data_IF_479174864304
#
_entry.id   IF_479174864304
#
_cell.length_a   1.000
_cell.length_b   1.000
_cell.length_c   1.000
_cell.angle_alpha   90.00
_cell.angle_beta   90.00
_cell.angle_gamma   90.00
#
_symmetry.space_group_name_H-M   'P 1'
#
loop_
_entity.id
_entity.type
_entity.pdbx_description
1 polymer ?
#
# COMPACT_ATOMS: atom_id res chain seq x y z
N UNK A 1 -39.66 26.89 -22.26
CA UNK A 1 -38.77 27.50 -22.76
C UNK A 1 -38.05 28.83 -21.52
N UNK A 2 -37.27 27.62 -20.58
CA UNK A 2 -36.39 27.90 -19.45
C UNK A 2 -35.11 28.52 -19.93
N UNK A 3 -34.85 30.01 -20.06
CA UNK A 3 -33.05 30.35 -20.58
C UNK A 3 -32.12 29.81 -19.62
N UNK A 4 -31.35 29.04 -20.06
CA UNK A 4 -30.18 28.77 -18.33
C UNK A 4 -29.07 30.13 -18.69
N UNK A 5 -29.56 31.02 -18.10
CA UNK A 5 -28.66 32.39 -17.67
C UNK A 5 -27.67 32.10 -16.75
N UNK A 6 -26.09 31.12 -17.48
CA UNK A 6 -25.14 30.63 -16.87
C UNK A 6 -24.34 32.09 -16.52
N UNK A 7 -23.98 32.31 -15.25
CA UNK A 7 -23.75 34.06 -14.29
C UNK A 7 -22.18 34.14 -15.10
N UNK A 8 -22.25 35.16 -14.79
CA UNK A 8 -21.08 36.06 -15.64
C UNK A 8 -19.91 35.32 -14.98
N UNK A 9 -19.62 34.82 -14.20
CA UNK A 9 -18.81 34.42 -13.04
C UNK A 9 -18.15 33.05 -13.50
N UNK A 10 -18.99 31.99 -13.77
CA UNK A 10 -18.83 30.83 -14.20
C UNK A 10 -17.88 31.02 -15.67
N UNK A 11 -18.34 32.04 -16.41
CA UNK A 11 -18.29 32.32 -17.97
C UNK A 11 -16.62 32.87 -17.40
N UNK A 12 -16.32 34.10 -16.92
CA UNK A 12 -15.16 34.15 -16.46
C UNK A 12 -13.71 33.18 -15.95
N UNK A 13 -14.20 32.03 -15.07
CA UNK A 13 -13.50 31.44 -14.90
C UNK A 13 -13.22 30.30 -15.26
N UNK A 14 -13.87 29.89 -16.92
CA UNK A 14 -13.87 28.92 -17.64
C UNK A 14 -12.55 29.77 -18.92
N UNK A 15 -13.08 30.61 -18.81
CA UNK A 15 -11.75 31.58 -20.23
C UNK A 15 -10.18 31.79 -19.23
N UNK A 16 -10.04 31.98 -17.93
CA UNK A 16 -8.80 32.04 -17.29
C UNK A 16 -8.60 30.49 -17.37
N UNK A 17 -9.32 30.06 -16.84
CA UNK A 17 -8.99 28.00 -16.66
C UNK A 17 -8.06 27.84 -17.99
N UNK A 18 -8.83 27.94 -19.35
CA UNK A 18 -8.34 27.92 -20.71
C UNK A 18 -6.97 28.35 -21.31
N UNK A 19 -7.16 29.54 -20.62
CA UNK A 19 -5.45 29.79 -20.82
C UNK A 19 -4.40 29.59 -20.15
N UNK A 20 -4.86 29.21 -19.11
CA UNK A 20 -3.55 28.70 -17.94
C UNK A 20 -3.33 28.13 -18.48
N UNK A 21 -4.37 26.65 -19.20
CA UNK A 21 -4.24 25.41 -19.82
C UNK A 21 -3.10 25.34 -20.94
N UNK A 22 -3.23 26.35 -22.00
CA UNK A 22 -2.91 26.72 -23.12
C UNK A 22 -1.06 27.06 -22.68
N UNK A 23 -1.33 28.19 -22.03
CA UNK A 23 0.20 28.35 -21.50
C UNK A 23 0.80 27.49 -20.90
N UNK A 24 -0.06 26.52 -19.80
CA UNK A 24 1.23 24.99 -19.32
C UNK A 24 1.53 24.69 -20.60
N UNK A 25 0.51 24.30 -21.85
CA UNK A 25 1.54 23.04 -22.71
C UNK A 25 2.55 23.98 -23.26
N UNK A 26 2.26 25.40 -23.66
CA UNK A 26 3.59 26.05 -24.52
C UNK A 26 4.71 26.22 -23.73
N UNK A 27 4.62 25.83 -22.40
CA UNK A 27 6.17 26.08 -21.10
C UNK A 27 6.25 24.50 -21.47
N UNK A 28 5.63 23.60 -21.55
CA UNK A 28 5.94 22.26 -21.35
C UNK A 28 6.27 21.99 -22.74
N UNK A 29 6.48 22.28 -24.04
CA UNK A 29 7.01 22.58 -24.81
C UNK A 29 8.59 23.14 -25.17
N UNK A 30 8.18 24.03 -24.67
CA UNK A 30 9.27 24.88 -24.60
C UNK A 30 10.17 24.35 -23.28
N UNK A 31 10.27 23.31 -21.93
CA UNK A 31 11.12 22.88 -21.28
C UNK A 31 11.26 21.64 -22.20
N UNK A 32 10.75 20.98 -22.69
CA UNK A 32 11.09 19.70 -23.72
C UNK A 32 12.15 20.56 -24.68
N UNK A 33 12.09 21.23 -25.61
CA UNK A 33 12.65 21.56 -26.68
C UNK A 33 13.77 21.89 -26.15
N UNK A 34 14.09 23.14 -25.16
CA UNK A 34 15.12 23.22 -24.11
C UNK A 34 16.14 22.22 -23.53
N UNK A 35 15.41 21.07 -22.78
CA UNK A 35 15.98 20.20 -22.16
C UNK A 35 16.63 19.38 -23.17
N UNK A 36 15.93 18.97 -24.53
CA UNK A 36 16.72 17.89 -25.80
C UNK A 36 17.64 18.89 -26.45
N UNK A 37 17.73 20.08 -27.08
CA UNK A 37 18.63 20.80 -27.87
C UNK A 37 19.55 22.05 -27.21
N UNK A 38 19.24 22.40 -26.04
CA UNK A 38 19.94 23.49 -24.92
C UNK A 38 20.14 23.47 -24.23
N UNK A 39 20.19 22.34 -23.15
CA UNK A 39 20.05 21.40 -21.70
C UNK A 39 21.18 23.25 -20.78
N UNK A 40 21.99 23.70 -21.51
CA UNK A 40 22.84 24.61 -21.19
C UNK A 40 21.70 26.05 -20.97
N UNK A 41 20.91 26.33 -22.08
CA UNK A 41 19.91 27.71 -21.79
C UNK A 41 18.65 26.96 -21.16
N UNK A 42 18.71 25.93 -21.16
CA UNK A 42 17.29 25.61 -19.88
C UNK A 42 17.82 25.61 -18.41
N UNK A 43 19.27 25.87 -18.05
CA UNK A 43 19.67 25.61 -16.90
C UNK A 43 19.41 27.37 -16.68
N UNK A 44 20.29 28.16 -17.45
CA UNK A 44 20.34 29.36 -17.56
C UNK A 44 18.88 30.29 -17.50
N UNK A 45 17.74 29.67 -18.21
CA UNK A 45 16.14 30.31 -18.32
C UNK A 45 15.48 29.50 -17.04
N UNK A 46 15.73 28.41 -16.32
CA UNK A 46 15.40 27.30 -15.24
C UNK A 46 14.39 28.29 -14.07
N UNK A 47 15.33 29.71 -13.66
CA UNK A 47 14.29 30.21 -12.45
C UNK A 47 13.28 30.91 -13.13
N UNK A 48 13.15 31.57 -14.00
CA UNK A 48 12.26 32.13 -15.26
C UNK A 48 10.85 30.80 -15.15
N UNK A 49 11.80 29.95 -16.16
CA UNK A 49 10.34 28.77 -16.44
C UNK A 49 9.69 28.28 -15.18
N UNK A 50 10.42 28.01 -13.93
CA UNK A 50 10.02 27.40 -12.78
C UNK A 50 8.50 28.97 -12.29
N UNK A 51 8.96 29.89 -12.07
CA UNK A 51 7.83 31.16 -12.17
C UNK A 51 6.42 31.24 -13.11
N UNK A 52 7.09 31.03 -14.44
CA UNK A 52 5.96 30.47 -15.31
C UNK A 52 5.20 29.81 -15.56
N UNK A 53 5.90 28.28 -14.79
CA UNK A 53 5.30 26.92 -14.79
C UNK A 53 4.05 27.07 -13.27
N UNK A 54 4.36 27.95 -12.22
CA UNK A 54 4.18 28.11 -11.44
C UNK A 54 2.65 29.16 -11.73
N UNK A 55 2.57 29.94 -12.20
CA UNK A 55 1.55 31.02 -12.51
C UNK A 55 1.11 30.24 -13.61
N UNK A 56 0.99 29.33 -14.46
CA UNK A 56 0.50 28.90 -15.37
C UNK A 56 -0.22 27.32 -14.36
N UNK A 57 -0.26 27.52 -13.29
CA UNK A 57 -1.25 26.19 -12.46
C UNK A 57 -0.19 25.19 -11.91
N UNK A 58 0.98 24.97 -12.15
CA UNK A 58 2.16 23.72 -11.57
C UNK A 58 2.45 23.91 -10.59
N UNK A 59 1.18 23.93 -9.59
CA UNK A 59 1.43 24.12 -7.91
C UNK A 59 1.78 23.21 -7.20
N UNK A 60 1.61 21.34 -7.69
CA UNK A 60 2.21 20.52 -6.86
C UNK A 60 2.82 19.34 -7.65
N UNK A 61 3.38 18.19 -6.61
CA UNK A 61 4.15 17.18 -7.34
C UNK A 61 2.71 16.43 -8.19
N UNK A 62 1.49 16.45 -8.06
CA UNK A 62 0.69 16.01 -8.75
C UNK A 62 1.16 16.41 -10.39
N UNK A 63 0.32 17.73 -10.54
CA UNK A 63 0.20 18.43 -11.36
C UNK A 63 2.06 18.39 -11.70
N UNK A 64 2.97 18.07 -11.49
CA UNK A 64 4.29 18.13 -12.06
C UNK A 64 4.20 16.57 -12.50
N UNK A 65 3.94 15.85 -12.03
CA UNK A 65 4.09 14.38 -12.20
C UNK A 65 3.23 14.01 -13.61
N UNK A 66 2.27 14.94 -13.54
CA UNK A 66 1.03 14.56 -14.89
C UNK A 66 1.97 15.22 -16.23
N UNK A 67 3.18 16.65 -15.85
CA UNK A 67 3.60 17.32 -16.82
C UNK A 67 4.81 16.62 -17.33
N UNK A 68 5.40 15.86 -16.45
CA UNK A 68 6.39 14.64 -16.80
C UNK A 68 5.88 13.48 -17.82
N UNK A 69 4.50 13.12 -17.41
CA UNK A 69 3.85 11.89 -18.01
C UNK A 69 3.68 12.59 -19.45
N UNK A 70 3.55 13.83 -19.58
CA UNK A 70 3.17 14.04 -21.05
C UNK A 70 4.29 14.49 -21.48
N UNK A 71 5.62 14.56 -21.26
CA UNK A 71 6.71 14.84 -21.70
C UNK A 71 8.18 14.53 -21.45
N UNK A 72 8.14 12.97 -21.14
CA UNK A 72 9.28 12.34 -20.25
C UNK A 72 10.80 12.82 -20.22
N UNK A 73 11.07 13.52 -21.27
CA UNK A 73 12.47 14.62 -21.31
C UNK A 73 12.28 15.45 -20.57
N UNK A 74 11.51 15.81 -19.59
CA UNK A 74 11.20 17.42 -19.00
C UNK A 74 11.18 16.64 -17.54
N UNK A 75 12.19 15.73 -16.98
CA UNK A 75 11.88 15.24 -15.26
C UNK A 75 12.83 16.30 -14.91
N UNK A 76 13.51 17.08 -15.17
CA UNK A 76 13.79 18.28 -14.18
C UNK A 76 12.60 19.18 -13.80
N UNK A 77 11.52 18.88 -13.97
CA UNK A 77 10.07 19.63 -13.24
C UNK A 77 9.98 18.73 -12.22
N UNK A 78 10.54 18.03 -11.51
CA UNK A 78 10.85 16.97 -10.32
C UNK A 78 10.99 17.91 -9.83
N UNK A 79 12.26 19.23 -9.99
CA UNK A 79 12.51 20.09 -8.92
C UNK A 79 11.64 21.26 -7.94
N UNK A 80 10.28 21.24 -9.66
CA UNK A 80 9.25 22.11 -9.00
C UNK A 80 8.12 21.26 -8.09
N UNK A 81 8.14 19.46 -7.77
CA UNK A 81 7.21 19.28 -7.30
C UNK A 81 7.94 19.44 -5.76
N UNK A 82 8.50 20.41 -5.49
CA UNK A 82 8.63 20.32 -4.22
C UNK A 82 8.64 19.20 -2.77
N UNK A 83 8.32 19.38 -1.72
CA UNK A 83 8.96 18.67 -0.35
C UNK A 83 8.03 17.11 -0.42
N UNK A 84 7.24 16.99 0.22
CA UNK A 84 7.84 15.48 0.93
C UNK A 84 7.03 13.99 0.24
N UNK A 85 5.84 14.26 -0.30
CA UNK A 85 5.30 13.18 -1.04
C UNK A 85 5.35 13.13 -1.99
N UNK A 86 5.07 12.24 -2.96
CA UNK A 86 4.87 11.84 -4.24
C UNK A 86 3.92 10.98 -4.58
N UNK A 87 2.96 10.96 -5.38
CA UNK A 87 1.56 9.95 -5.79
C UNK A 87 1.97 8.91 -7.22
N UNK A 88 1.52 7.99 -6.99
CA UNK A 88 1.82 7.34 -8.27
C UNK A 88 0.42 6.30 -8.36
N UNK A 89 -0.66 6.71 -9.30
CA UNK A 89 -1.63 6.38 -9.11
C UNK A 89 -1.89 5.29 -10.27
N UNK A 90 -1.09 5.42 -11.03
CA UNK A 90 -1.38 4.89 -12.59
C UNK A 90 0.14 4.67 -13.55
N UNK A 91 0.17 3.82 -14.39
CA UNK A 91 1.23 3.57 -14.93
C UNK A 91 2.61 4.49 -15.88
N UNK A 92 1.70 5.92 -15.91
CA UNK A 92 2.07 6.86 -16.84
C UNK A 92 2.78 7.60 -15.46
N UNK A 93 2.25 7.45 -14.53
CA UNK A 93 3.04 8.00 -12.87
C UNK A 93 4.37 7.40 -12.80
N UNK A 94 4.56 6.13 -13.21
CA UNK A 94 5.44 5.64 -12.71
C UNK A 94 6.67 5.75 -13.45
N UNK A 95 6.88 5.93 -14.61
CA UNK A 95 7.87 6.34 -15.31
C UNK A 95 8.12 8.01 -15.48
N UNK A 96 7.18 8.61 -14.83
CA UNK A 96 7.38 10.22 -14.74
C UNK A 96 7.83 10.70 -13.43
N UNK A 97 7.72 9.38 -11.99
CA UNK A 97 8.20 9.78 -11.05
C UNK A 97 9.66 9.54 -11.24
N UNK A 98 10.25 7.91 -11.58
CA UNK A 98 11.33 7.59 -12.06
C UNK A 98 12.24 8.86 -12.55
N UNK A 99 11.85 9.68 -13.48
CA UNK A 99 12.11 10.65 -14.13
C UNK A 99 12.73 11.62 -13.39
N UNK A 100 11.76 12.11 -12.75
CA UNK A 100 11.80 12.99 -11.78
C UNK A 100 12.68 12.74 -10.58
N UNK A 101 12.92 11.46 -10.39
CA UNK A 101 13.70 10.98 -8.76
C UNK A 101 15.40 11.39 -8.90
N UNK A 102 15.49 11.27 -10.58
CA UNK A 102 17.14 11.45 -11.01
C UNK A 102 17.05 13.26 -10.76
N UNK A 103 16.14 14.24 -10.59
CA UNK A 103 16.61 15.36 -10.41
C UNK A 103 16.06 16.30 -8.85
N UNK A 104 15.23 15.43 -8.05
CA UNK A 104 14.75 15.94 -6.90
C UNK A 104 14.09 14.71 -6.00
N UNK A 105 14.71 14.64 -4.68
CA UNK A 105 14.33 13.28 -4.19
C UNK A 105 13.19 13.94 -3.00
N UNK A 106 11.80 12.90 -3.28
CA UNK A 106 10.74 13.09 -2.27
C UNK A 106 11.65 12.89 -0.95
N UNK A 107 10.56 12.93 0.41
CA UNK A 107 10.97 12.27 1.01
C UNK A 107 10.24 11.01 1.45
N UNK A 108 9.31 10.84 0.82
CA UNK A 108 8.44 9.62 0.40
C UNK A 108 7.43 9.88 -1.09
N UNK A 109 7.86 8.21 -1.12
CA UNK A 109 6.88 8.24 -2.66
C UNK A 109 5.40 6.95 -2.44
N UNK A 110 4.51 7.71 -2.59
CA UNK A 110 3.24 6.93 -2.48
C UNK A 110 2.62 6.01 -3.43
N UNK A 111 2.31 4.69 -3.87
CA UNK A 111 2.71 3.59 -5.12
C UNK A 111 0.82 3.39 -4.75
N UNK A 112 0.29 3.82 -5.02
CA UNK A 112 -1.27 2.97 -5.06
C UNK A 112 -1.84 2.96 -6.67
N UNK A 113 -1.81 1.78 -6.96
CA UNK A 113 -2.02 1.25 -8.21
C UNK A 113 -2.56 -0.39 -8.14
N UNK A 114 -3.33 -1.02 -9.06
CA UNK A 114 -3.72 -2.53 -9.20
C UNK A 114 -2.29 -3.27 -9.42
N UNK A 115 -2.07 -4.34 -8.87
CA UNK A 115 -0.70 -5.26 -8.89
C UNK A 115 -0.47 -5.67 -10.52
N UNK A 116 -1.60 -5.72 -11.12
CA UNK A 116 -1.98 -6.28 -12.85
C UNK A 116 -1.59 -4.70 -13.89
N UNK A 117 -1.73 -3.60 -13.15
CA UNK A 117 -1.52 -2.49 -13.70
C UNK A 117 0.17 -2.01 -13.50
N UNK A 118 0.44 -2.52 -12.02
CA UNK A 118 1.77 -2.15 -11.82
C UNK A 118 2.72 -2.91 -12.34
N UNK A 119 2.40 -4.69 -12.97
CA UNK A 119 3.55 -5.18 -13.90
C UNK A 119 3.56 -5.04 -15.00
N UNK A 120 2.82 -4.40 -15.87
CA UNK A 120 2.84 -3.41 -17.16
C UNK A 120 3.80 -2.19 -17.38
N UNK A 121 4.20 -2.13 -16.15
CA UNK A 121 5.21 -0.30 -16.39
C UNK A 121 6.54 -0.97 -15.59
N UNK A 122 7.42 0.14 -15.60
CA UNK A 122 8.55 0.07 -15.71
C UNK A 122 9.29 0.13 -13.91
N UNK A 123 8.30 -0.86 -13.56
CA UNK A 123 8.46 -0.52 -11.71
C UNK A 123 9.98 -1.21 -10.67
N UNK A 124 10.58 -1.60 -11.61
CA UNK A 124 12.11 -1.77 -11.38
C UNK A 124 13.01 -1.08 -11.51
N UNK A 125 12.28 0.33 -12.48
CA UNK A 125 13.08 1.04 -13.14
C UNK A 125 12.93 2.85 -11.78
N UNK A 126 11.82 2.74 -11.55
CA UNK A 126 11.06 3.27 -9.99
C UNK A 126 11.93 2.89 -8.71
N UNK A 127 11.95 1.58 -8.55
CA UNK A 127 12.14 1.04 -7.40
C UNK A 127 14.09 1.54 -7.25
N UNK A 128 14.96 1.19 -8.45
CA UNK A 128 15.75 1.56 -8.80
C UNK A 128 16.54 3.02 -8.81
N UNK A 129 15.46 4.43 -8.81
CA UNK A 129 15.73 5.29 -8.85
C UNK A 129 15.30 5.95 -7.57
N UNK A 130 14.12 5.53 -6.65
CA UNK A 130 13.76 5.46 -5.41
C UNK A 130 15.08 5.16 -4.05
N UNK A 131 16.33 4.90 -4.41
CA UNK A 131 17.59 4.67 -3.63
C UNK A 131 17.33 5.80 -2.07
N UNK A 132 16.90 5.38 -0.96
CA UNK A 132 17.39 6.13 0.43
C UNK A 132 15.98 7.33 0.41
N UNK A 133 14.71 6.73 -0.70
CA UNK A 133 13.55 7.31 -0.23
C UNK A 133 12.13 6.40 0.00
N UNK A 134 11.59 6.94 1.09
CA UNK A 134 10.47 6.46 1.79
C UNK A 134 9.47 5.61 0.86
N UNK A 135 8.95 3.96 0.93
CA UNK A 135 7.93 3.71 -0.24
C UNK A 135 6.87 3.50 0.77
N UNK A 136 5.55 3.91 0.39
CA UNK A 136 4.20 3.29 0.53
C UNK A 136 3.62 2.46 -0.57
N UNK A 137 3.57 1.40 -0.12
CA UNK A 137 2.99 0.58 -1.46
C UNK A 137 1.74 -0.43 -1.04
N UNK A 138 0.60 0.15 -1.98
CA UNK A 138 -0.02 -0.21 -1.65
C UNK A 138 -1.07 -0.57 -3.09
N UNK A 139 -1.22 -2.24 -3.22
CA UNK A 139 -1.24 -3.08 -4.04
C UNK A 139 -2.93 -3.16 -3.83
N UNK A 140 -3.53 -2.57 -4.59
CA UNK A 140 -5.10 -2.38 -4.35
C UNK A 140 -6.01 -4.17 -5.08
N UNK A 141 -6.89 -4.39 -4.41
CA UNK A 141 -7.22 -6.02 -5.18
C UNK A 141 -8.90 -5.40 -5.48
N UNK A 142 -8.94 -6.06 -7.08
CA UNK A 142 -10.48 -6.38 -7.35
C UNK A 142 -10.67 -7.43 -7.16
N UNK A 143 -9.56 -8.29 -6.97
CA UNK A 143 -10.46 -9.74 -6.76
C UNK A 143 -8.96 -10.55 -5.54
N UNK A 144 -9.38 -11.18 -4.80
CA UNK A 144 -8.72 -11.78 -3.74
C UNK A 144 -7.79 -12.43 -3.90
N UNK A 145 -7.22 -13.17 -5.11
CA UNK A 145 -6.55 -14.25 -5.35
C UNK A 145 -4.88 -14.00 -6.02
N UNK A 146 -5.02 -12.78 -6.25
CA UNK A 146 -3.42 -12.31 -6.84
C UNK A 146 -2.13 -12.42 -5.94
N UNK A 147 -1.22 -13.11 -6.39
CA UNK A 147 0.33 -13.21 -5.24
C UNK A 147 0.81 -11.51 -5.85
N UNK A 148 1.58 -11.21 -5.29
CA UNK A 148 2.22 -10.22 -5.46
C UNK A 148 3.73 -10.20 -5.39
N UNK A 149 4.14 -11.67 -5.22
CA UNK A 149 5.92 -11.95 -4.88
C UNK A 149 6.66 -11.25 -6.04
N UNK A 150 6.23 -10.89 -7.42
CA UNK A 150 6.93 -10.75 -8.62
C UNK A 150 7.43 -9.24 -8.51
N UNK A 151 6.23 -8.15 -7.67
CA UNK A 151 6.42 -7.57 -7.74
C UNK A 151 7.65 -6.43 -6.49
N UNK A 152 7.55 -7.66 -5.45
CA UNK A 152 8.61 -7.77 -4.58
C UNK A 152 9.57 -7.37 -4.60
N UNK A 153 10.26 -8.54 -5.57
CA UNK A 153 11.63 -8.99 -6.07
C UNK A 153 12.34 -7.20 -6.37
N UNK A 154 11.76 -7.22 -7.11
CA UNK A 154 12.98 -5.08 -7.25
C UNK A 154 12.97 -4.06 -5.82
N UNK A 155 12.36 -5.09 -4.63
CA UNK A 155 12.63 -4.08 -3.97
C UNK A 155 14.03 -4.72 -3.05
N UNK A 156 14.18 -5.80 -3.16
CA UNK A 156 15.17 -6.35 -2.65
C UNK A 156 16.52 -5.84 -2.83
N UNK A 157 17.11 -5.63 -1.12
CA UNK A 157 18.32 -5.03 -1.39
C UNK A 157 18.51 -3.45 -2.63
N UNK A 158 17.30 -2.95 -2.60
CA UNK A 158 16.96 -1.98 -3.29
C UNK A 158 17.55 -0.53 -2.95
N UNK A 159 17.96 -0.61 -1.47
CA UNK A 159 18.46 0.69 -0.41
C UNK A 159 16.87 1.35 -0.27
N UNK A 160 15.65 1.11 -1.17
CA UNK A 160 14.47 1.98 -0.44
C UNK A 160 14.23 1.59 0.67
N UNK A 161 13.20 2.47 1.36
CA UNK A 161 12.93 2.19 3.12
C UNK A 161 11.29 2.02 2.68
N UNK A 162 11.42 0.79 3.16
CA UNK A 162 9.48 0.44 3.05
C UNK A 162 8.84 0.86 4.43
N UNK A 163 7.76 2.00 4.20
CA UNK A 163 7.00 2.70 5.10
C UNK A 163 6.05 1.83 5.74
N UNK A 164 5.15 1.37 4.32
CA UNK A 164 4.16 0.59 4.44
C UNK A 164 3.77 0.23 3.19
N UNK A 165 3.40 -1.47 3.51
CA UNK A 165 2.92 -2.39 2.83
C UNK A 165 1.57 -2.83 3.12
N UNK A 166 0.70 -2.94 1.75
CA UNK A 166 -0.40 -4.03 1.61
C UNK A 166 -0.41 -4.29 0.25
N UNK A 167 -0.44 -5.66 0.64
CA UNK A 167 -1.26 -6.91 -0.72
C UNK A 167 -0.44 -8.23 -0.28
N UNK A 168 -0.81 -9.04 -1.13
CA UNK A 168 -0.66 -10.50 -1.23
C UNK A 168 0.75 -11.11 -1.26
N UNK A 169 0.87 -12.08 -0.50
CA UNK A 169 2.54 -12.67 -0.45
C UNK A 169 2.71 -14.11 -0.61
N UNK A 170 3.00 -15.06 -1.35
CA UNK A 170 3.22 -16.46 -1.52
C UNK A 170 3.99 -16.95 -1.42
N UNK A 171 5.14 -16.47 -1.24
CA UNK A 171 6.25 -17.00 -1.24
C UNK A 171 7.66 -16.97 0.17
N UNK A 172 8.19 -17.57 0.53
CA UNK A 172 9.21 -17.05 0.96
C UNK A 172 10.72 -15.73 0.43
N UNK A 173 10.27 -16.12 -0.79
CA UNK A 173 11.11 -14.97 -1.46
C UNK A 173 10.78 -13.31 -1.21
N UNK A 174 9.03 -13.76 -1.39
CA UNK A 174 8.95 -12.16 -1.67
C UNK A 174 8.39 -11.86 -0.01
N UNK A 175 8.52 -12.43 1.16
CA UNK A 175 8.78 -12.51 2.16
C UNK A 175 10.23 -11.84 2.40
N UNK A 176 11.43 -12.30 2.11
CA UNK A 176 12.87 -11.78 2.26
C UNK A 176 13.04 -10.60 1.82
N UNK A 177 12.73 -10.43 0.45
CA UNK A 177 12.66 -9.34 -0.16
C UNK A 177 12.43 -8.31 0.37
N UNK A 178 11.00 -8.13 1.20
CA UNK A 178 10.54 -7.15 1.77
C UNK A 178 11.07 -7.48 3.24
N UNK A 179 11.38 -7.94 4.03
CA UNK A 179 12.50 -8.28 5.37
C UNK A 179 13.77 -7.34 5.21
N UNK A 180 14.19 -7.08 3.64
CA UNK A 180 15.54 -6.01 3.48
C UNK A 180 14.94 -5.17 3.51
N UNK A 181 13.74 -4.47 3.34
CA UNK A 181 13.45 -3.23 3.26
C UNK A 181 12.43 -2.41 3.85
N UNK A 182 12.19 -3.17 5.21
CA UNK A 182 10.85 -3.16 5.78
C UNK A 182 11.19 -2.83 7.20
N UNK A 183 12.18 -2.11 7.41
CA UNK A 183 13.11 -1.82 9.21
C UNK A 183 11.91 -0.61 9.94
N UNK A 184 11.36 -0.79 10.27
CA UNK A 184 10.23 -0.04 11.25
C UNK A 184 8.69 0.14 10.32
N UNK A 185 8.60 -0.80 9.49
CA UNK A 185 7.29 -0.58 8.36
C UNK A 185 6.04 -1.34 9.59
N UNK A 186 5.02 -0.70 8.73
CA UNK A 186 3.30 -0.91 8.87
C UNK A 186 3.05 -2.43 7.76
N UNK A 187 3.10 -3.42 8.17
CA UNK A 187 2.86 -4.48 6.98
C UNK A 187 1.44 -4.75 7.07
N UNK A 188 0.43 -5.29 5.98
CA UNK A 188 -0.66 -5.67 6.01
C UNK A 188 -0.41 -6.65 5.12
N UNK A 189 -0.68 -7.93 5.28
CA UNK A 189 -0.59 -9.38 4.43
C UNK A 189 -1.57 -9.93 3.68
N UNK A 190 -2.40 -10.26 2.84
CA UNK A 190 -3.45 -11.32 2.72
C UNK A 190 -2.80 -12.66 2.28
N UNK A 191 -2.75 -13.49 3.22
CA UNK A 191 -2.71 -14.54 3.31
C UNK A 191 -3.25 -15.79 2.60
N UNK A 192 -3.25 -16.33 1.32
CA UNK A 192 -3.72 -17.06 0.68
C UNK A 192 -3.25 -18.92 1.36
N UNK A 193 -2.59 -18.97 1.52
CA UNK A 193 -1.87 -20.22 1.95
C UNK A 193 -0.97 -20.13 2.75
N UNK A 194 -0.84 -21.37 3.96
CA UNK A 194 0.45 -20.83 5.07
C UNK A 194 1.65 -20.26 4.50
N UNK A 195 2.29 -19.42 5.45
CA UNK A 195 3.85 -18.81 4.56
C UNK A 195 4.52 -18.53 6.14
N UNK A 196 6.27 -19.03 5.64
CA UNK A 196 6.95 -18.39 6.77
C UNK A 196 7.19 -17.19 6.73
N UNK A 197 7.04 -16.42 7.95
CA UNK A 197 6.90 -14.94 7.99
C UNK A 197 8.22 -14.57 8.87
N UNK A 198 9.05 -15.81 9.25
CA UNK A 198 10.67 -15.83 10.31
C UNK A 198 10.83 -14.78 10.02
N UNK A 199 11.35 -14.56 8.44
CA UNK A 199 12.64 -13.20 8.05
C UNK A 199 11.87 -11.88 8.46
N UNK A 200 10.53 -11.89 8.92
CA UNK A 200 10.33 -10.32 9.09
C UNK A 200 10.64 -10.12 10.82
N UNK A 201 11.09 -10.80 12.16
CA UNK A 201 11.23 -11.14 12.94
C UNK A 201 11.77 -9.64 13.65
N UNK A 202 11.51 -8.94 14.34
CA UNK A 202 11.85 -7.63 14.56
C UNK A 202 12.21 -6.62 13.49
N UNK A 203 11.94 -6.86 12.37
CA UNK A 203 12.18 -5.24 11.55
C UNK A 203 10.97 -4.51 11.38
N UNK A 204 9.57 -5.11 11.18
CA UNK A 204 8.27 -4.24 11.50
C UNK A 204 7.91 -3.62 12.64
N UNK A 205 7.30 -2.23 12.29
CA UNK A 205 6.49 -1.63 13.92
C UNK A 205 5.26 -2.15 13.95
N UNK A 206 4.44 -2.85 13.06
CA UNK A 206 3.18 -3.31 12.90
C UNK A 206 3.17 -4.53 11.96
N UNK A 207 2.48 -5.57 12.07
CA UNK A 207 2.13 -6.42 11.33
C UNK A 207 0.64 -7.11 11.39
N UNK A 208 0.00 -6.79 10.17
CA UNK A 208 -1.29 -7.84 10.35
C UNK A 208 -1.36 -8.53 9.12
N UNK A 209 -1.86 -9.67 9.30
CA UNK A 209 -2.22 -10.80 8.42
C UNK A 209 -3.75 -11.03 8.36
N UNK A 210 -4.10 -11.26 7.19
CA UNK A 210 -5.60 -12.08 6.82
C UNK A 210 -5.51 -13.10 5.73
N UNK A 211 -6.13 -13.62 6.69
CA UNK A 211 -6.78 -15.37 5.60
C UNK A 211 -7.65 -15.77 6.15
N UNK A 212 -7.74 -16.68 5.03
CA UNK A 212 -9.51 -17.50 5.61
C UNK A 212 -8.75 -18.81 6.28
N UNK A 213 -10.08 -20.06 6.87
CA UNK A 213 -10.05 -20.34 7.38
C UNK A 213 -9.01 -21.43 7.16
N UNK A 214 -7.88 -22.10 7.37
CA UNK A 214 -7.27 -23.02 7.12
C UNK A 214 -7.80 -24.28 7.09
N UNK A 215 -8.13 -25.34 6.36
CA UNK A 215 -8.54 -26.70 6.24
C UNK A 215 -7.75 -27.70 7.54
N UNK A 216 -8.72 -28.02 8.23
CA UNK A 216 -8.29 -29.10 9.38
C UNK A 216 -7.17 -30.20 8.66
N UNK A 217 -6.30 -30.59 9.09
CA UNK A 217 -5.28 -31.09 8.76
C UNK A 217 -5.55 -32.66 8.46
N UNK A 218 -5.82 -32.74 7.16
CA UNK A 218 -5.99 -34.33 7.26
C UNK A 218 -4.48 -35.04 7.17
N UNK A 219 -3.39 -34.43 7.82
CA UNK A 219 -2.03 -34.92 8.13
C UNK A 219 -1.35 -33.87 9.05
N UNK A 220 -0.33 -34.14 10.01
CA UNK A 220 0.45 -33.22 10.58
C UNK A 220 1.18 -31.85 9.85
N UNK A 221 0.25 -31.13 9.41
CA UNK A 221 0.60 -29.88 8.45
C UNK A 221 1.81 -29.30 9.69
N UNK A 222 2.72 -28.65 8.60
CA UNK A 222 3.76 -27.85 9.71
C UNK A 222 3.16 -26.51 10.02
N UNK A 223 3.26 -26.57 11.43
CA UNK A 223 3.25 -24.88 12.02
C UNK A 223 3.98 -24.18 11.37
N UNK A 224 3.20 -22.93 11.15
CA UNK A 224 4.33 -22.00 10.74
C UNK A 224 3.31 -20.50 11.14
N UNK A 225 4.57 -20.87 12.30
CA UNK A 225 4.01 -19.32 13.58
C UNK A 225 4.10 -18.14 12.86
N UNK A 226 3.40 -17.37 13.15
CA UNK A 226 4.03 -15.77 12.83
C UNK A 226 5.20 -15.25 13.94
N UNK A 227 5.71 -14.20 13.56
CA UNK A 227 7.27 -13.49 14.18
C UNK A 227 6.34 -13.24 15.66
N UNK A 228 7.12 -13.45 16.71
CA UNK A 228 6.87 -13.13 17.90
C UNK A 228 7.17 -11.84 18.22
N UNK A 229 7.41 -10.59 17.39
CA UNK A 229 7.60 -9.47 17.98
C UNK A 229 7.47 -8.36 16.87
N UNK A 230 7.34 -7.09 17.10
CA UNK A 230 6.46 -7.07 17.91
C UNK A 230 4.60 -8.21 17.72
N UNK A 231 4.27 -8.01 18.83
CA UNK A 231 2.74 -9.03 18.25
C UNK A 231 2.07 -8.61 17.61
N UNK A 232 1.67 -9.61 16.73
CA UNK A 232 0.60 -9.44 14.85
C UNK A 232 -0.74 -9.07 15.75
N UNK A 233 -1.25 -8.50 14.43
CA UNK A 233 -2.91 -8.73 14.39
C UNK A 233 -2.61 -9.88 13.24
N UNK A 234 -3.51 -10.98 13.39
CA UNK A 234 -4.54 -11.97 12.63
C UNK A 234 -5.85 -11.91 12.20
N UNK A 235 -6.25 -11.54 11.37
CA UNK A 235 -7.50 -11.40 10.71
C UNK A 235 -8.17 -12.66 10.07
N UNK A 236 -8.85 -13.07 10.53
CA UNK A 236 -9.46 -14.47 10.16
C UNK A 236 -11.04 -14.18 9.19
N UNK A 237 -10.75 -14.44 8.07
CA UNK A 237 -11.99 -13.75 7.12
C UNK A 237 -12.72 -14.74 6.22
N UNK A 238 -14.27 -14.68 6.59
CA UNK A 238 -14.89 -15.56 6.30
C UNK A 238 -15.35 -17.38 6.53
N UNK A 239 -15.23 -17.18 7.84
CA UNK A 239 -15.60 -18.18 8.67
C UNK A 239 -17.11 -18.56 8.49
N UNK A 240 -17.52 -19.39 8.23
CA UNK A 240 -18.85 -20.45 7.38
C UNK A 240 -19.42 -20.82 8.43
N UNK A 241 -20.49 -20.85 8.57
CA UNK A 241 -21.48 -21.91 9.91
C UNK A 241 -20.96 -23.65 9.85
N UNK A 242 -20.72 -24.14 11.02
CA UNK A 242 -19.88 -25.25 11.08
C UNK A 242 -18.32 -25.08 10.92
N UNK A 243 -17.73 -24.18 10.85
CA UNK A 243 -16.18 -23.94 10.62
C UNK A 243 -15.27 -23.64 11.79
N UNK A 244 -16.19 -23.59 12.76
CA UNK A 244 -15.33 -23.32 14.17
C UNK A 244 -14.00 -23.73 14.58
N UNK A 245 -13.85 -25.44 14.14
CA UNK A 245 -12.54 -25.98 14.24
C UNK A 245 -11.73 -25.81 13.52
N UNK A 246 -11.75 -25.18 11.86
CA UNK A 246 -11.06 -24.72 11.24
C UNK A 246 -10.66 -23.69 11.38
N UNK A 247 -11.12 -22.69 11.97
CA UNK A 247 -11.24 -21.52 12.62
C UNK A 247 -10.10 -21.67 13.42
N UNK A 248 -10.35 -21.89 14.87
CA UNK A 248 -9.58 -23.02 15.46
C UNK A 248 -7.77 -23.17 15.83
N UNK A 249 -8.51 -24.04 14.58
CA UNK A 249 -6.66 -25.02 13.64
C UNK A 249 -6.03 -23.45 13.12
N UNK A 250 -6.69 -22.71 12.21
CA UNK A 250 -5.80 -21.56 12.06
C UNK A 250 -4.96 -20.71 13.15
N UNK A 251 -5.49 -19.96 14.06
CA UNK A 251 -5.48 -19.33 14.89
C UNK A 251 -4.26 -20.13 15.61
N UNK A 252 -4.14 -21.33 16.45
CA UNK A 252 -3.56 -21.82 16.71
C UNK A 252 -2.37 -22.44 16.00
N UNK A 253 -2.28 -22.59 14.59
CA UNK A 253 -1.24 -22.96 13.82
C UNK A 253 -0.51 -21.90 13.46
N UNK A 254 -0.92 -20.47 13.76
CA UNK A 254 -0.55 -19.21 12.79
C UNK A 254 0.10 -18.73 14.22
N UNK A 255 -0.39 -19.15 15.63
CA UNK A 255 -0.36 -18.26 16.72
C UNK A 255 1.74 -18.31 16.91
N UNK A 256 1.81 -16.78 17.18
CA UNK A 256 3.62 -16.99 17.43
C UNK A 256 4.07 -18.12 18.68
N UNK A 257 5.21 -17.88 18.62
CA UNK A 257 5.88 -19.15 20.08
C UNK A 257 5.12 -18.34 21.27
N UNK A 258 4.94 -17.11 21.86
CA UNK A 258 4.64 -16.94 22.77
C UNK A 258 2.98 -16.83 23.06
N UNK A 259 2.29 -17.51 22.30
CA UNK A 259 0.79 -16.99 21.79
C UNK A 259 -0.02 -16.14 22.00
N UNK A 260 0.69 -14.82 21.95
CA UNK A 260 0.18 -13.47 21.72
C UNK A 260 0.59 -12.95 20.79
N UNK A 261 -0.86 -12.46 20.18
CA UNK A 261 -1.24 -11.72 19.58
C UNK A 261 -1.46 -10.25 20.16
N UNK A 262 -1.29 -9.47 19.71
CA UNK A 262 -1.50 -8.01 19.25
C UNK A 262 -3.34 -7.79 19.86
N UNK A 263 -3.95 -8.47 18.54
CA UNK A 263 -5.45 -8.71 18.41
C UNK A 263 -5.95 -9.59 17.40
N UNK A 264 -6.92 -9.98 17.60
CA UNK A 264 -7.41 -11.40 16.85
C UNK A 264 -8.84 -10.81 16.45
N UNK A 265 -9.14 -10.86 15.01
CA UNK A 265 -10.65 -10.91 14.35
C UNK A 265 -10.42 -11.42 13.32
N UNK A 266 -12.21 -12.06 13.28
CA UNK A 266 -12.83 -12.44 12.70
C UNK A 266 -14.03 -11.45 12.17
N UNK A 267 -13.44 -11.80 10.78
CA UNK A 267 -14.23 -10.73 9.48
C UNK A 267 -15.02 -11.93 8.63
N UNK A 268 -16.21 -11.12 8.36
CA UNK A 268 -17.29 -11.46 7.45
C UNK A 268 -17.40 -12.84 7.94
N UNK A 269 -17.64 -13.26 9.48
CA UNK A 269 -17.75 -14.13 9.95
C UNK A 269 -19.75 -14.34 10.69
N UNK A 270 -19.35 -15.78 10.10
CA UNK A 270 -20.85 -16.51 9.72
C UNK A 270 -21.19 -17.79 10.98
N UNK A 271 -20.53 -17.46 11.96
CA UNK A 271 -20.61 -18.90 12.68
C UNK A 271 -21.14 -18.71 13.50
N UNK A 272 -22.00 -19.76 14.05
CA UNK A 272 -22.88 -19.86 15.01
C UNK A 272 -23.47 -19.14 16.45
N UNK A 273 -24.23 -18.86 17.25
CA UNK A 273 -23.68 -18.15 17.81
C UNK A 273 -23.25 -18.86 19.25
N UNK A 274 -23.87 -20.51 19.03
CA UNK A 274 -23.88 -21.47 19.74
C UNK A 274 -22.10 -22.04 19.54
N UNK A 275 -21.08 -21.50 18.33
CA UNK A 275 -20.20 -22.25 17.94
C UNK A 275 -19.05 -21.13 18.51
N UNK A 276 -19.10 -19.80 18.50
CA UNK A 276 -18.44 -18.60 19.82
C UNK A 276 -17.90 -19.56 20.87
N UNK A 277 -18.41 -19.68 21.59
CA UNK A 277 -18.23 -20.30 23.25
C UNK A 277 -17.28 -21.37 23.28
N UNK A 278 -17.81 -22.21 22.47
CA UNK A 278 -16.62 -23.42 21.80
C UNK A 278 -15.08 -22.71 21.61
N UNK A 279 -15.29 -21.97 20.76
CA UNK A 279 -13.89 -21.60 19.98
C UNK A 279 -13.05 -20.68 20.83
N UNK A 280 -14.25 -20.14 21.26
CA UNK A 280 -13.21 -19.61 22.80
C UNK A 280 -12.77 -20.07 23.78
N UNK A 281 -13.41 -21.13 24.04
CA UNK A 281 -12.62 -22.00 25.56
C UNK A 281 -11.46 -23.27 24.26
N UNK A 282 -11.63 -23.68 22.99
CA UNK A 282 -10.54 -23.88 22.59
C UNK A 282 -9.44 -23.13 22.73
N UNK A 283 -9.40 -22.20 22.14
CA UNK A 283 -8.02 -21.12 21.99
C UNK A 283 -7.82 -20.73 23.36
N UNK A 284 -8.63 -20.40 24.36
CA UNK A 284 -8.20 -20.35 25.73
C UNK A 284 -7.24 -21.60 26.04
N UNK A 285 -7.97 -23.16 25.68
CA UNK A 285 -7.40 -23.80 26.93
C UNK A 285 -5.70 -24.25 26.05
N UNK A 286 -5.77 -23.78 24.73
CA UNK A 286 -4.68 -23.79 24.06
C UNK A 286 -3.96 -23.08 24.15
N UNK A 287 -4.20 -21.59 24.85
CA UNK A 287 -3.13 -20.58 25.81
C UNK A 287 -3.14 -19.53 24.83
N UNK A 288 -3.93 -19.21 24.05
CA UNK A 288 -3.69 -18.26 22.91
C UNK A 288 -4.09 -16.74 23.54
N UNK A 289 -3.33 -15.50 23.40
CA UNK A 289 -4.05 -14.60 24.11
C UNK A 289 -4.01 -13.47 23.55
N UNK A 290 -4.59 -12.08 23.62
CA UNK A 290 -4.06 -10.95 23.24
C UNK A 290 -3.39 -9.71 23.96
N UNK A 291 -2.96 -8.94 23.38
CA UNK A 291 -2.15 -7.75 24.14
C UNK A 291 -3.20 -7.45 25.34
N UNK A 292 -4.48 -6.71 24.36
CA UNK A 292 -5.65 -6.08 25.80
C UNK A 292 -6.70 -6.82 26.11
N UNK A 293 -6.53 -8.50 26.28
CA UNK A 293 -7.47 -9.44 26.19
C UNK A 293 -8.40 -9.50 25.06
N UNK A 294 -8.57 -8.32 23.90
CA UNK A 294 -9.54 -8.29 23.18
C UNK A 294 -9.64 -9.32 22.04
N UNK A 295 -10.81 -9.20 21.57
CA UNK A 295 -10.90 -10.18 20.58
C UNK A 295 -12.69 -9.34 19.99
N UNK A 296 -12.37 -9.35 18.83
CA UNK A 296 -13.76 -8.47 17.79
C UNK A 296 -13.99 -9.68 16.92
N UNK A 297 -15.06 -9.45 16.40
CA UNK A 297 -15.78 -10.17 15.67
C UNK A 297 -17.09 -9.40 14.49
N UNK A 298 -16.36 -9.09 13.69
CA UNK A 298 -17.76 -8.80 12.41
C UNK A 298 -18.16 -9.59 11.67
N UNK A 299 -19.55 -9.52 12.24
CA UNK A 299 -20.41 -10.21 11.17
C UNK A 299 -21.05 -9.96 9.89
N UNK A 300 -21.32 -10.71 9.00
CA UNK A 300 -21.67 -10.43 7.62
C UNK A 300 -23.27 -9.36 7.96
N UNK A 301 -24.04 -9.90 8.88
CA UNK A 301 -25.63 -9.69 9.06
C UNK A 301 -25.84 -8.84 10.02
N UNK A 302 -24.98 -8.20 10.70
CA UNK A 302 -25.53 -6.88 11.57
C UNK A 302 -24.10 -5.88 11.66
N UNK A 303 -24.62 -5.12 10.82
CA UNK A 303 -23.89 -3.49 10.99
C UNK A 303 -23.82 -3.13 12.38
N UNK A 304 -23.27 -4.24 13.30
CA UNK A 304 -22.61 -3.67 14.51
C UNK A 304 -21.64 -5.02 14.77
N UNK A 305 -20.79 -3.85 15.00
CA UNK A 305 -19.37 -4.25 15.84
C UNK A 305 -19.37 -5.17 17.20
N UNK A 306 -19.30 -6.51 16.77
CA UNK A 306 -19.98 -7.08 18.12
C UNK A 306 -18.36 -6.74 18.73
N UNK A 307 -18.09 -5.79 19.80
CA UNK A 307 -16.66 -5.84 20.79
C UNK A 307 -16.94 -7.37 21.89
N UNK A 308 -16.18 -8.33 21.74
CA UNK A 308 -15.98 -9.54 22.92
C UNK A 308 -14.91 -9.05 23.54
N UNK A 309 -15.16 -8.12 24.43
CA UNK A 309 -14.16 -8.32 25.88
C UNK A 309 -13.91 -9.79 26.41
N UNK A 310 -13.15 -10.57 26.20
CA UNK A 310 -13.04 -11.63 27.15
C UNK A 310 -11.75 -10.95 27.91
N UNK A 311 -12.47 -10.74 29.18
CA UNK A 311 -12.01 -10.30 30.70
C UNK A 311 -10.78 -11.78 30.59
N UNK A 312 -9.78 -11.23 30.43
CA UNK A 312 -8.74 -12.32 31.04
C UNK A 312 -8.70 -12.30 32.79
N UNK A 313 -9.01 -12.87 33.41
CA UNK A 313 -9.38 -12.79 34.54
C UNK A 313 -8.31 -13.86 34.92
N UNK A 314 -7.37 -13.11 35.83
CA UNK A 314 -6.39 -13.69 36.60
C UNK A 314 -4.80 -13.57 35.86
#
# INVERSE_FOLDING_TARGET
MSGHSLSITDRSSRILFKAESELREVLLYVVQALSRDSPRHLKRWWPQLKEALHDAGVTDARDVTDCVARCPDAGILGELAGGKNWVVEDGRHVAAVAAMLHHSLPSMVKVNMEAAALRKVPWGALVAAAEGVEVDLWLYRPDDCELHDDLLLPLRDSGVRLRKFSGSVGTSAGVTALASVCQGADLTFHMLAPLDFSALGGTYKNLSVYTRPLPPPASVSPTLPLPPSPPPWLHVQGADEGSWEAVAHTITSLAPPGKRFRGLTLQFCRLRAAELPLLLQYLHAAGVRTVDGTWTVDAIDTCAWAWWYVDSGH
#
